data_IF_677256007562
#
_entry.id   IF_677256007562
#
_cell.length_a   1.000
_cell.length_b   1.000
_cell.length_c   1.000
_cell.angle_alpha   90.00
_cell.angle_beta   90.00
_cell.angle_gamma   90.00
#
_symmetry.space_group_name_H-M   'P 1'
#
loop_
_entity.id
_entity.type
_entity.pdbx_description
1 polymer ?
#
# COMPACT_ATOMS: atom_id res chain seq x y z
N UNK A 1 -9.00 11.30 -2.06
CA UNK A 1 -8.76 9.68 -2.45
C UNK A 1 -9.43 8.33 -2.00
N UNK A 2 -9.65 6.82 -3.08
CA UNK A 2 -10.95 6.32 -1.92
C UNK A 2 -9.54 5.22 -1.81
N UNK A 3 -9.87 4.90 -0.80
CA UNK A 3 -9.24 3.95 0.27
C UNK A 3 -8.01 4.41 1.49
N UNK A 4 -7.89 5.47 1.32
CA UNK A 4 -7.14 6.53 2.13
C UNK A 4 -6.67 6.14 3.50
N UNK A 5 -8.25 5.92 3.86
CA UNK A 5 -8.94 6.12 5.36
C UNK A 5 -7.74 4.34 5.61
N UNK A 6 -8.54 3.60 4.93
CA UNK A 6 -8.13 1.97 4.94
C UNK A 6 -6.76 1.44 4.96
N UNK A 7 -6.01 2.29 4.29
CA UNK A 7 -4.67 2.11 3.88
C UNK A 7 -3.46 3.26 5.44
N UNK A 8 -4.11 4.48 5.31
CA UNK A 8 -3.70 4.71 6.54
C UNK A 8 -3.67 4.47 8.24
N UNK A 9 -4.93 3.64 8.35
CA UNK A 9 -5.63 3.21 9.43
C UNK A 9 -4.43 2.00 10.15
N UNK A 10 -4.64 1.10 8.45
CA UNK A 10 -3.70 -0.19 8.70
C UNK A 10 -2.01 0.23 9.42
N UNK A 11 -1.64 0.91 8.39
CA UNK A 11 -0.25 1.31 8.16
C UNK A 11 0.32 1.81 9.10
N UNK A 12 -0.46 3.06 9.92
CA UNK A 12 -0.57 3.43 10.79
C UNK A 12 -0.44 2.94 12.56
N UNK A 13 -1.47 1.55 12.15
CA UNK A 13 -1.40 0.49 13.40
C UNK A 13 -0.07 -0.12 13.90
N UNK A 14 0.38 -0.02 12.66
CA UNK A 14 1.82 -1.42 12.91
C UNK A 14 3.19 -0.39 12.32
N UNK A 15 3.24 0.55 13.10
CA UNK A 15 3.98 1.22 12.60
C UNK A 15 6.09 0.04 12.59
N UNK A 16 6.34 0.73 11.38
CA UNK A 16 7.86 0.06 11.23
C UNK A 16 7.76 -1.85 10.67
N UNK A 17 6.61 -1.76 10.04
CA UNK A 17 6.33 -3.05 9.26
C UNK A 17 6.65 -2.99 8.03
N UNK A 18 6.82 -3.94 7.30
CA UNK A 18 7.01 -4.24 5.68
C UNK A 18 5.40 -4.53 5.36
N UNK A 19 5.05 -3.34 3.87
CA UNK A 19 3.63 -3.57 3.53
C UNK A 19 3.94 -4.33 2.26
N UNK A 20 3.58 -5.50 1.61
CA UNK A 20 3.25 -5.27 -0.45
C UNK A 20 1.93 -4.86 -0.43
N UNK A 21 2.24 -4.31 -1.41
CA UNK A 21 0.84 -4.16 -2.83
C UNK A 21 -0.38 -4.81 -2.27
N UNK A 22 0.39 -5.89 -2.62
CA UNK A 22 -1.15 -7.24 -2.39
C UNK A 22 -1.50 -7.07 -0.60
N UNK A 23 -0.97 -6.62 -0.18
CA UNK A 23 -1.55 -6.51 1.50
C UNK A 23 -2.37 -5.51 1.67
N UNK A 24 -2.10 -4.40 1.23
CA UNK A 24 -2.66 -3.53 1.06
C UNK A 24 -4.20 -3.47 0.25
N UNK A 25 -3.93 -3.78 -0.76
CA UNK A 25 -4.85 -3.98 -1.29
C UNK A 25 -5.93 -5.03 -1.12
N UNK A 26 -5.49 -5.76 -0.38
CA UNK A 26 -6.60 -7.02 0.23
C UNK A 26 -7.21 -6.38 1.32
N UNK A 27 -6.30 -5.08 2.02
CA UNK A 27 -6.95 -4.55 3.42
C UNK A 27 -8.27 -3.97 3.04
N UNK A 28 -7.69 -2.91 2.06
CA UNK A 28 -8.38 -1.83 1.85
C UNK A 28 -10.00 -2.23 0.95
N UNK A 29 -9.45 -3.30 -0.29
CA UNK A 29 -11.03 -3.87 -0.76
C UNK A 29 -12.07 -4.35 0.37
N UNK A 30 -11.51 -5.11 1.74
CA UNK A 30 -12.88 -5.99 2.14
C UNK A 30 -13.07 -6.97 1.91
N UNK A 31 -13.55 -6.85 1.01
CA UNK A 31 -13.84 -8.11 0.19
C UNK A 31 -13.42 -8.56 -0.90
N UNK A 32 -13.62 -9.82 -1.17
CA UNK A 32 -13.57 -10.40 -2.52
C UNK A 32 -13.05 -10.08 -3.76
N UNK A 33 -12.62 -9.66 -4.25
CA UNK A 33 -12.34 -9.13 -6.12
C UNK A 33 -13.47 -10.23 -6.78
N UNK A 34 -14.36 -9.17 -7.35
CA UNK A 34 -15.44 -10.40 -8.50
C UNK A 34 -14.77 -10.79 -9.46
N UNK A 35 -13.66 -9.64 -10.19
CA UNK A 35 -12.84 -10.17 -10.96
C UNK A 35 -11.56 -9.14 -11.23
N UNK A 36 -10.65 -9.40 -12.14
CA UNK A 36 -9.21 -8.57 -12.27
C UNK A 36 -9.34 -7.43 -12.49
N UNK A 37 -10.06 -6.83 -13.36
CA UNK A 37 -10.31 -5.19 -13.70
C UNK A 37 -10.55 -4.32 -12.35
N UNK A 38 -11.87 -5.12 -11.25
CA UNK A 38 -11.72 -4.66 -10.20
C UNK A 38 -10.59 -4.40 -9.47
N UNK A 39 -9.80 -5.71 -9.67
CA UNK A 39 -8.72 -5.46 -8.39
C UNK A 39 -7.42 -4.30 -8.72
N UNK A 40 -7.22 -4.50 -9.98
CA UNK A 40 -6.75 -3.61 -10.87
C UNK A 40 -6.86 -2.02 -10.13
N UNK A 41 -8.36 -1.53 -10.45
CA UNK A 41 -9.07 -0.50 -9.85
C UNK A 41 -8.11 -0.07 -8.71
N UNK A 42 -8.64 -0.81 -7.81
CA UNK A 42 -7.97 -0.93 -6.18
C UNK A 42 -6.84 -0.86 -6.21
N UNK A 43 -5.85 -1.65 -6.74
CA UNK A 43 -4.38 -1.46 -6.77
C UNK A 43 -4.39 0.25 -7.30
N UNK A 44 -4.68 0.88 -8.33
CA UNK A 44 -4.55 1.94 -8.73
C UNK A 44 -4.77 2.99 -7.91
N UNK A 45 -5.77 2.76 -7.09
CA UNK A 45 -6.31 3.42 -5.95
C UNK A 45 -5.55 3.79 -4.90
N UNK A 46 -4.87 2.62 -4.58
CA UNK A 46 -4.05 2.38 -3.34
C UNK A 46 -2.74 3.08 -3.63
N UNK A 47 -2.35 2.91 -5.05
CA UNK A 47 -1.13 3.03 -5.56
C UNK A 47 -0.70 4.40 -5.56
N UNK A 48 -2.53 5.86 -5.51
CA UNK A 48 -2.38 7.31 -5.80
C UNK A 48 -1.86 7.51 -4.33
N UNK A 49 -2.44 6.89 -3.44
CA UNK A 49 -2.54 6.64 -1.84
C UNK A 49 -1.17 6.66 -1.54
N UNK A 50 -0.55 5.96 -2.14
CA UNK A 50 0.94 5.70 -1.39
C UNK A 50 1.64 6.41 -1.80
N UNK A 51 1.89 7.04 -3.37
CA UNK A 51 2.25 8.18 -3.52
C UNK A 51 2.28 9.55 -3.05
N UNK A 52 1.21 10.14 -2.60
CA UNK A 52 0.83 11.14 -1.60
C UNK A 52 0.92 10.69 -0.43
N UNK A 53 1.60 9.61 -0.06
CA UNK A 53 2.52 8.93 1.70
C UNK A 53 3.56 9.53 1.50
N UNK A 54 4.00 8.87 0.53
CA UNK A 54 5.47 9.05 -0.02
C UNK A 54 6.22 10.45 0.17
N UNK A 55 5.64 11.57 -0.84
CA UNK A 55 5.67 12.83 -1.02
C UNK A 55 5.49 13.73 0.05
N UNK A 56 4.67 12.98 0.84
CA UNK A 56 4.56 13.46 2.36
C UNK A 56 5.69 13.20 3.26
N UNK A 57 6.53 12.26 2.84
CA UNK A 57 7.22 11.14 3.99
C UNK A 57 6.89 10.71 4.98
N UNK A 58 5.87 10.25 4.75
CA UNK A 58 4.99 9.64 5.96
C UNK A 58 4.96 8.09 5.69
N UNK A 59 4.96 7.87 4.90
CA UNK A 59 5.58 6.49 3.75
C UNK A 59 6.38 5.92 3.50
N UNK A 60 7.41 5.47 4.02
CA UNK A 60 8.70 4.78 2.93
C UNK A 60 8.68 4.08 1.56
N UNK A 61 9.12 3.75 0.56
CA UNK A 61 9.16 2.87 -0.56
C UNK A 61 10.84 2.16 -0.38
N UNK A 62 10.89 1.00 0.36
CA UNK A 62 12.39 0.11 -0.47
C UNK A 62 11.95 -0.85 -1.15
N UNK A 63 13.07 -1.86 -1.61
CA UNK A 63 13.32 -2.82 -2.15
C UNK A 63 13.20 -3.93 -1.13
N UNK A 64 12.51 -5.01 -1.65
CA UNK A 64 11.96 -5.90 -0.06
C UNK A 64 12.96 -6.72 0.08
N UNK A 65 14.37 -6.75 -0.47
CA UNK A 65 15.44 -7.25 0.04
C UNK A 65 16.65 -6.41 -1.10
N UNK A 66 17.96 -6.46 -0.50
CA UNK A 66 19.11 -5.73 -1.12
C UNK A 66 19.02 -6.29 -2.68
N UNK A 67 19.04 -5.77 -3.89
CA UNK A 67 19.32 -6.07 -4.85
C UNK A 67 18.44 -6.62 -5.64
N UNK A 68 17.22 -6.26 -5.07
CA UNK A 68 15.80 -6.85 -6.13
C UNK A 68 15.38 -5.69 -6.57
N UNK A 69 15.03 -5.65 -7.58
CA UNK A 69 14.63 -4.04 -8.12
C UNK A 69 13.02 -3.98 -7.98
N UNK A 70 11.85 -5.30 -8.41
CA UNK A 70 11.21 -5.67 -8.33
C UNK A 70 10.06 -5.69 -7.69
N UNK A 71 10.60 -5.97 -6.37
CA UNK A 71 9.82 -6.08 -5.24
C UNK A 71 9.62 -5.08 -4.18
N UNK A 72 8.54 -3.85 -4.54
CA UNK A 72 8.91 -3.06 -3.28
C UNK A 72 8.04 -3.34 -2.56
N UNK A 73 8.46 -2.78 -1.02
CA UNK A 73 7.80 -2.75 0.19
C UNK A 73 7.53 -1.61 0.90
N UNK A 74 6.55 -1.02 1.44
CA UNK A 74 5.92 0.12 2.08
C UNK A 74 5.92 -0.33 3.64
N UNK A 75 6.68 0.90 4.26
CA UNK A 75 6.19 1.33 5.60
C UNK A 75 6.04 2.42 6.13
N UNK A 76 5.28 2.69 7.02
CA UNK A 76 4.75 3.50 7.72
C UNK A 76 6.35 4.29 8.33
N UNK A 77 6.32 5.60 8.53
CA UNK A 77 7.52 6.34 9.71
C UNK A 77 7.05 7.04 10.31
N UNK A 78 7.55 6.22 11.54
CA UNK A 78 7.68 6.82 12.89
C UNK A 78 8.79 8.39 12.63
#
# INVERSE_FOLDING_TARGET
MKYAREVMDLMAAFPGRDFKMNDLVNHAAKVQFANRRQRDAVRRAVDRVLKSLISTGTVIMRPSRPGVRNIAVYRWKV
#
